data_IF_274953832316
#
_entry.id   IF_274953832316
#
_cell.length_a   1.000
_cell.length_b   1.000
_cell.length_c   1.000
_cell.angle_alpha   90.00
_cell.angle_beta   90.00
_cell.angle_gamma   90.00
#
_symmetry.space_group_name_H-M   'P 1'
#
loop_
_entity.id
_entity.type
_entity.pdbx_description
1 polymer ?
#
# COMPACT_ATOMS: atom_id res chain seq x y z
N UNK A 1 -34.64 -3.03 -10.99
CA UNK A 1 -33.12 -3.16 -10.36
C UNK A 1 -32.33 -4.12 -10.60
N UNK A 2 -31.22 -4.22 -12.08
CA UNK A 2 -30.58 -5.39 -12.40
C UNK A 2 -29.89 -6.15 -11.29
N UNK A 3 -30.56 -7.03 -10.26
CA UNK A 3 -29.09 -7.68 -9.55
C UNK A 3 -28.17 -8.39 -10.40
N UNK A 4 -26.73 -7.80 -10.86
CA UNK A 4 -26.67 -8.79 -11.69
C UNK A 4 -26.30 -10.03 -10.75
N UNK A 5 -26.00 -10.91 -11.26
CA UNK A 5 -25.16 -12.17 -10.60
C UNK A 5 -24.03 -11.97 -9.52
N UNK A 6 -24.11 -12.71 -8.52
CA UNK A 6 -22.94 -12.24 -7.61
C UNK A 6 -21.61 -12.64 -8.60
N UNK A 7 -21.50 -14.27 -9.59
CA UNK A 7 -20.30 -14.22 -10.42
C UNK A 7 -20.08 -13.36 -11.37
N UNK A 8 -21.12 -12.43 -11.49
CA UNK A 8 -20.90 -11.26 -12.85
C UNK A 8 -20.48 -9.97 -12.22
N UNK A 9 -20.73 -9.80 -10.88
CA UNK A 9 -20.09 -8.73 -10.07
C UNK A 9 -18.70 -9.08 -10.06
N UNK A 10 -18.03 -10.06 -9.67
CA UNK A 10 -16.68 -10.31 -9.71
C UNK A 10 -16.19 -10.69 -10.67
N UNK A 11 -16.68 -11.37 -11.45
CA UNK A 11 -15.77 -11.45 -12.89
C UNK A 11 -16.27 -10.84 -14.13
N UNK A 12 -17.58 -10.53 -14.37
CA UNK A 12 -17.74 -9.73 -14.87
C UNK A 12 -16.73 -8.71 -15.72
N UNK A 13 -16.52 -7.40 -14.90
CA UNK A 13 -15.78 -6.61 -14.98
C UNK A 13 -14.39 -7.03 -15.44
N UNK A 14 -13.75 -7.87 -14.20
CA UNK A 14 -12.16 -8.90 -14.48
C UNK A 14 -12.37 -9.04 -15.59
N UNK A 15 -13.23 -9.76 -16.54
CA UNK A 15 -13.56 -10.26 -17.81
C UNK A 15 -13.23 -9.02 -19.02
N UNK A 16 -13.63 -8.33 -18.66
CA UNK A 16 -13.63 -6.43 -19.47
C UNK A 16 -12.36 -6.39 -19.26
N UNK A 17 -11.74 -6.20 -18.47
CA UNK A 17 -10.51 -5.23 -17.68
C UNK A 17 -9.75 -6.24 -18.62
N UNK A 18 -9.51 -7.73 -18.41
CA UNK A 18 -8.81 -8.37 -19.08
C UNK A 18 -8.54 -8.43 -20.63
N UNK A 19 -10.34 -8.73 -21.11
CA UNK A 19 -10.24 -8.38 -23.06
C UNK A 19 -9.29 -7.00 -23.11
N UNK A 20 -9.76 -5.98 -22.41
CA UNK A 20 -9.20 -5.04 -22.57
C UNK A 20 -7.51 -4.57 -22.54
N UNK A 21 -7.42 -5.40 -21.72
CA UNK A 21 -5.49 -5.13 -21.37
C UNK A 21 -5.33 -6.26 -22.71
N UNK A 22 -5.59 -7.20 -23.07
CA UNK A 22 -4.97 -8.94 -23.98
C UNK A 22 -4.92 -8.12 -25.06
N UNK A 23 -5.88 -7.06 -25.69
CA UNK A 23 -6.26 -6.41 -27.00
C UNK A 23 -5.29 -4.88 -26.95
N UNK A 24 -5.20 -4.60 -26.17
CA UNK A 24 -4.33 -3.05 -25.88
C UNK A 24 -2.80 -4.11 -26.00
N UNK A 25 -2.54 -4.93 -25.41
CA UNK A 25 -1.17 -5.22 -25.21
C UNK A 25 -0.95 -5.90 -26.75
N UNK A 26 -2.08 -6.63 -27.39
CA UNK A 26 -1.70 -7.06 -28.67
C UNK A 26 -1.48 -6.25 -29.63
N UNK A 27 -2.39 -5.08 -29.78
CA UNK A 27 -2.15 -3.86 -30.36
C UNK A 27 -0.77 -3.19 -30.45
N UNK A 28 -0.91 -2.91 -29.13
CA UNK A 28 1.30 -2.21 -28.66
C UNK A 28 1.63 -3.28 -29.71
N UNK A 29 1.85 -4.79 -29.60
CA UNK A 29 2.92 -5.32 -29.90
C UNK A 29 3.41 -5.35 -31.26
N UNK A 30 1.75 -5.33 -32.52
CA UNK A 30 1.71 -5.10 -33.60
C UNK A 30 1.84 -3.78 -34.44
N UNK A 31 1.41 -2.60 -33.17
CA UNK A 31 1.70 -1.14 -34.44
C UNK A 31 2.86 -0.16 -33.30
N UNK A 32 2.89 -0.80 -32.34
CA UNK A 32 4.37 0.24 -31.69
C UNK A 32 5.39 0.49 -31.17
N UNK A 33 5.85 0.03 -32.98
CA UNK A 33 7.26 0.41 -33.29
C UNK A 33 7.65 2.01 -33.78
N UNK A 34 6.35 2.77 -33.83
CA UNK A 34 7.16 4.43 -34.38
C UNK A 34 7.20 4.65 -32.67
N UNK A 35 6.30 4.96 -31.71
CA UNK A 35 6.07 5.81 -30.67
C UNK A 35 7.57 5.44 -29.42
N UNK A 36 8.07 4.26 -29.97
CA UNK A 36 8.86 3.55 -28.58
C UNK A 36 9.29 4.49 -28.52
N UNK A 37 9.67 5.85 -29.14
CA UNK A 37 11.29 7.04 -28.89
C UNK A 37 10.94 7.68 -27.33
N UNK A 38 9.68 7.99 -27.45
CA UNK A 38 9.19 9.19 -26.60
C UNK A 38 8.32 8.19 -25.29
N UNK A 39 8.03 7.16 -25.30
CA UNK A 39 7.90 5.84 -23.96
C UNK A 39 9.31 5.93 -23.57
N UNK A 40 10.53 5.49 -23.97
CA UNK A 40 11.82 5.17 -23.67
C UNK A 40 12.20 6.47 -22.70
N UNK A 41 11.94 7.62 -23.07
CA UNK A 41 12.31 8.80 -22.26
C UNK A 41 11.62 8.78 -21.00
N UNK A 42 10.29 8.37 -20.96
CA UNK A 42 9.67 8.59 -20.10
C UNK A 42 9.78 7.21 -19.26
N UNK A 43 10.45 6.30 -19.44
CA UNK A 43 10.80 5.15 -18.99
C UNK A 43 11.86 5.11 -18.03
N UNK A 44 12.92 5.53 -18.77
CA UNK A 44 14.04 5.37 -17.86
C UNK A 44 14.09 5.83 -16.35
N UNK A 45 13.30 6.78 -15.99
CA UNK A 45 13.15 7.26 -14.52
C UNK A 45 12.76 6.04 -14.00
N UNK A 46 12.17 5.16 -14.01
CA UNK A 46 11.79 4.30 -13.34
C UNK A 46 12.34 3.05 -13.52
N UNK A 47 13.72 3.10 -12.64
CA UNK A 47 14.42 1.33 -12.10
C UNK A 47 13.61 0.75 -11.64
N UNK A 48 12.79 0.24 -11.80
CA UNK A 48 12.12 -0.96 -11.47
C UNK A 48 12.64 -2.45 -11.92
N UNK A 49 13.60 -3.54 -11.36
CA UNK A 49 14.31 -4.33 -11.70
C UNK A 49 13.32 -5.61 -12.68
N UNK A 50 12.13 -5.70 -11.88
CA UNK A 50 11.28 -6.60 -12.15
C UNK A 50 10.61 -6.47 -13.31
N UNK A 51 9.66 -5.15 -13.43
CA UNK A 51 9.32 -4.98 -15.16
C UNK A 51 9.96 -5.11 -16.59
N UNK A 52 9.17 -6.21 -16.84
CA UNK A 52 10.30 -6.19 -18.35
C UNK A 52 9.48 -5.02 -19.15
N UNK A 53 10.60 -4.39 -20.08
CA UNK A 53 10.41 -3.32 -20.85
C UNK A 53 9.85 -3.08 -21.58
N UNK A 54 9.22 -4.24 -22.23
CA UNK A 54 8.00 -3.75 -22.74
C UNK A 54 6.57 -3.78 -22.35
N UNK A 55 6.70 -4.06 -21.28
CA UNK A 55 5.22 -3.53 -20.46
C UNK A 55 5.27 -1.87 -19.65
N UNK A 56 6.60 -1.87 -19.79
CA UNK A 56 6.10 -0.33 -19.11
C UNK A 56 6.84 0.73 -20.11
N UNK A 57 7.06 0.13 -21.19
CA UNK A 57 6.80 1.26 -22.63
C UNK A 57 5.00 1.02 -22.86
N UNK A 58 4.14 -0.20 -22.91
CA UNK A 58 3.05 -0.65 -23.04
C UNK A 58 2.22 0.28 -22.37
N UNK A 59 2.86 0.62 -20.89
CA UNK A 59 1.90 1.32 -19.74
C UNK A 59 1.97 2.43 -20.07
N UNK A 60 3.43 3.28 -20.75
CA UNK A 60 3.30 4.56 -20.54
C UNK A 60 2.43 5.10 -21.83
N UNK A 61 2.19 3.99 -22.94
CA UNK A 61 1.60 4.64 -24.17
C UNK A 61 0.04 4.13 -23.90
N UNK A 62 -0.41 3.68 -23.26
CA UNK A 62 -1.61 3.26 -22.95
C UNK A 62 -2.00 4.25 -22.01
N UNK A 63 -1.53 4.80 -20.89
CA UNK A 63 -1.88 5.90 -20.21
C UNK A 63 -1.61 7.43 -20.12
N UNK A 64 -0.52 7.42 -21.68
CA UNK A 64 -0.34 9.14 -21.99
C UNK A 64 -1.78 9.91 -22.68
N UNK A 65 -2.57 9.17 -23.50
CA UNK A 65 -3.61 9.43 -24.65
C UNK A 65 -4.31 9.97 -23.33
N UNK A 66 -5.11 9.08 -22.32
CA UNK A 66 -5.89 9.11 -21.28
C UNK A 66 -5.54 10.71 -20.64
N UNK A 67 -3.95 10.08 -19.94
CA UNK A 67 -3.32 11.65 -19.19
C UNK A 67 -3.71 13.29 -20.29
N UNK A 68 -3.23 12.81 -21.43
CA UNK A 68 -3.21 13.90 -22.15
C UNK A 68 -4.75 15.05 -22.56
N UNK A 69 -5.54 13.67 -22.65
CA UNK A 69 -6.98 13.94 -22.64
C UNK A 69 -8.08 14.84 -21.32
N UNK A 70 -7.25 14.39 -20.39
CA UNK A 70 -7.43 14.68 -18.97
C UNK A 70 -7.37 16.15 -18.90
N UNK A 71 -5.69 16.28 -19.47
CA UNK A 71 -5.29 17.52 -19.47
C UNK A 71 -6.17 18.73 -20.54
N UNK A 72 -6.22 18.34 -21.80
CA UNK A 72 -7.15 19.48 -22.71
C UNK A 72 -8.43 19.45 -21.77
N UNK A 73 -9.13 18.56 -21.52
CA UNK A 73 -10.32 19.25 -20.69
C UNK A 73 -9.99 19.83 -19.29
N UNK A 74 -9.43 20.43 -19.47
CA UNK A 74 -8.51 21.43 -18.44
C UNK A 74 -8.53 20.45 -17.45
N UNK A 75 -8.79 19.72 -16.75
CA UNK A 75 -8.66 18.79 -15.33
C UNK A 75 -7.42 19.73 -14.74
N UNK A 76 -7.60 20.08 -13.44
CA UNK A 76 -6.11 20.00 -12.54
C UNK A 76 -6.08 18.88 -12.25
N UNK A 77 -4.65 18.44 -11.85
CA UNK A 77 -4.42 16.72 -10.41
C UNK A 77 -5.25 17.56 -9.56
N UNK A 78 -5.53 18.46 -8.79
CA UNK A 78 -6.47 18.68 -7.91
C UNK A 78 -7.51 17.78 -8.27
N UNK A 79 -8.15 18.34 -8.82
CA UNK A 79 -9.67 17.67 -9.54
C UNK A 79 -9.53 16.33 -9.63
N UNK A 80 -8.80 16.20 -10.13
CA UNK A 80 -8.83 14.27 -10.60
C UNK A 80 -8.61 13.79 -8.97
N UNK A 81 -7.44 14.20 -7.82
CA UNK A 81 -7.90 13.53 -7.02
C UNK A 81 -9.08 13.54 -6.03
N UNK A 82 -9.73 14.92 -6.27
CA UNK A 82 -11.08 15.08 -5.81
C UNK A 82 -12.05 13.70 -6.13
N UNK A 83 -11.79 13.88 -7.70
CA UNK A 83 -13.24 12.73 -8.64
C UNK A 83 -12.41 11.72 -7.74
N UNK A 84 -11.66 11.19 -7.37
CA UNK A 84 -11.04 9.96 -6.91
C UNK A 84 -11.61 9.40 -5.45
N UNK A 85 -11.27 10.67 -4.62
CA UNK A 85 -11.77 10.63 -3.33
C UNK A 85 -12.95 10.72 -2.95
N UNK A 86 -14.00 10.93 -4.35
CA UNK A 86 -15.78 10.74 -4.00
C UNK A 86 -15.78 9.49 -4.39
N UNK A 87 -14.78 8.33 -4.86
CA UNK A 87 -15.49 7.00 -4.40
C UNK A 87 -14.58 6.43 -2.86
N UNK A 88 -14.45 6.68 -2.44
CA UNK A 88 -14.06 6.49 -1.13
C UNK A 88 -15.57 6.83 0.18
N UNK A 89 -15.80 7.67 0.18
CA UNK A 89 -17.19 7.55 0.72
C UNK A 89 -18.05 6.05 0.45
N UNK A 90 -18.36 6.28 -0.83
CA UNK A 90 -19.04 4.90 -1.85
C UNK A 90 -18.95 4.01 -1.42
N UNK A 91 -17.39 3.64 -1.35
CA UNK A 91 -16.94 2.27 -0.95
C UNK A 91 -17.15 2.00 0.34
N UNK A 92 -17.12 2.86 1.56
CA UNK A 92 -17.34 3.13 2.94
C UNK A 92 -18.34 2.17 3.06
N UNK A 93 -20.06 3.14 2.80
CA UNK A 93 -20.95 2.37 2.75
C UNK A 93 -21.49 1.53 2.22
N UNK A 94 -20.58 1.19 0.45
CA UNK A 94 -21.11 -0.52 0.19
C UNK A 94 -20.56 -1.54 1.28
N UNK A 95 -19.40 -1.47 2.13
CA UNK A 95 -18.62 -2.11 3.27
C UNK A 95 -19.47 -2.29 4.16
N UNK A 96 -20.03 -1.03 4.59
CA UNK A 96 -21.00 -1.03 5.75
C UNK A 96 -22.31 -1.86 5.42
N UNK A 97 -22.77 -1.70 4.00
CA UNK A 97 -23.54 -2.78 3.56
C UNK A 97 -23.52 -4.01 3.47
N UNK A 98 -22.40 -4.68 3.66
CA UNK A 98 -21.88 -5.97 2.93
C UNK A 98 -21.75 -6.26 1.51
N UNK A 99 -21.87 -5.03 0.76
CA UNK A 99 -21.94 -5.20 -0.60
C UNK A 99 -20.17 -5.04 -1.00
N UNK A 100 -19.49 -6.15 -0.89
CA UNK A 100 -17.85 -6.06 -0.47
C UNK A 100 -17.71 -5.95 -2.28
N UNK A 101 -18.05 -7.02 -3.03
CA UNK A 101 -18.17 -7.00 -4.68
C UNK A 101 -17.96 -5.22 -5.13
N UNK A 102 -18.77 -5.12 -5.07
CA UNK A 102 -18.78 -3.75 -5.32
C UNK A 102 -18.56 -2.24 -4.53
N UNK A 103 -17.98 -3.14 -3.56
CA UNK A 103 -17.17 -2.18 -2.35
C UNK A 103 -15.22 -1.82 -3.27
N UNK A 104 -15.30 -3.18 -3.13
CA UNK A 104 -14.08 -3.50 -4.18
C UNK A 104 -13.81 -3.10 -5.41
N UNK A 105 -14.81 -2.53 -5.83
CA UNK A 105 -14.48 -2.56 -7.65
C UNK A 105 -14.40 -0.81 -7.11
N UNK A 106 -15.66 -0.08 -6.45
CA UNK A 106 -15.54 1.66 -5.81
C UNK A 106 -13.67 1.46 -5.52
N UNK A 107 -13.55 1.06 -4.83
CA UNK A 107 -12.09 1.24 -4.00
C UNK A 107 -10.65 0.91 -4.84
N UNK A 108 -10.81 -0.14 -6.45
CA UNK A 108 -9.91 0.06 -7.24
C UNK A 108 -10.11 1.36 -8.18
N UNK A 109 -10.99 1.78 -8.59
CA UNK A 109 -11.31 2.93 -9.25
C UNK A 109 -11.11 4.07 -8.89
N UNK A 110 -11.78 4.40 -7.76
CA UNK A 110 -10.90 5.39 -6.75
C UNK A 110 -9.37 5.79 -6.95
N UNK A 111 -8.77 4.44 -6.33
CA UNK A 111 -7.28 4.39 -6.24
C UNK A 111 -6.55 4.50 -8.10
N UNK A 112 -7.28 4.57 -8.95
CA UNK A 112 -7.17 4.63 -10.45
C UNK A 112 -6.82 5.63 -10.67
N UNK A 113 -7.67 6.84 -9.87
CA UNK A 113 -7.58 7.83 -10.57
C UNK A 113 -6.37 8.69 -9.90
N UNK A 114 -5.52 8.62 -8.39
CA UNK A 114 -4.52 9.05 -7.78
C UNK A 114 -3.55 8.39 -8.61
N UNK A 115 -3.46 7.20 -9.51
CA UNK A 115 -2.78 7.37 -10.65
C UNK A 115 -2.66 8.26 -11.53
N UNK A 116 -3.67 8.54 -12.24
CA UNK A 116 -3.95 9.69 -13.22
C UNK A 116 -3.25 11.30 -12.74
N UNK A 117 -3.71 11.74 -11.11
CA UNK A 117 -3.41 12.80 -11.04
C UNK A 117 -2.17 13.31 -10.99
N UNK A 118 -1.12 12.19 -10.89
CA UNK A 118 -0.04 12.68 -10.84
C UNK A 118 1.19 12.56 -12.11
N UNK A 119 0.45 11.70 -12.73
CA UNK A 119 0.62 11.49 -14.29
C UNK A 119 -0.02 12.61 -15.27
N UNK A 120 -1.05 13.19 -14.79
CA UNK A 120 -1.26 14.56 -15.23
C UNK A 120 -0.37 15.93 -14.96
N UNK A 121 0.28 15.52 -13.85
CA UNK A 121 0.91 16.75 -12.89
C UNK A 121 2.06 16.58 -13.87
N UNK A 122 2.31 15.30 -13.78
CA UNK A 122 3.87 15.62 -14.55
C UNK A 122 3.66 15.49 -16.10
N UNK A 123 2.81 15.54 -17.13
CA UNK A 123 2.63 15.61 -18.43
C UNK A 123 2.55 17.28 -18.47
N UNK A 124 1.75 17.70 -17.38
CA UNK A 124 1.46 19.22 -17.83
C UNK A 124 2.37 20.23 -16.89
N UNK A 125 3.06 19.80 -16.22
CA UNK A 125 3.98 20.45 -15.90
C UNK A 125 4.02 21.18 -14.77
N UNK A 126 2.84 20.34 -14.01
CA UNK A 126 2.12 21.55 -13.37
C UNK A 126 2.18 20.79 -11.24
N UNK A 127 3.36 20.15 -11.33
CA UNK A 127 4.00 19.52 -10.46
C UNK A 127 4.48 20.48 -8.96
N UNK A 128 3.38 20.53 -8.38
CA UNK A 128 3.36 21.64 -7.12
C UNK A 128 3.50 20.77 -5.40
N UNK A 129 4.54 21.76 -4.42
CA UNK A 129 4.52 20.98 -3.13
C UNK A 129 3.14 21.09 -2.37
N UNK A 130 2.33 22.01 -2.63
CA UNK A 130 1.02 21.83 -2.55
C UNK A 130 0.24 20.91 -2.54
N UNK A 131 0.17 20.29 -3.76
CA UNK A 131 -0.56 19.67 -4.85
C UNK A 131 0.04 18.32 -4.34
N UNK A 132 1.04 17.80 -3.87
CA UNK A 132 1.60 16.80 -2.96
C UNK A 132 1.52 16.51 -1.95
N UNK A 133 1.19 17.63 -1.10
CA UNK A 133 0.63 18.03 0.14
C UNK A 133 -0.87 16.81 0.23
N UNK A 134 -1.43 17.42 -0.78
CA UNK A 134 -3.21 17.46 -0.95
C UNK A 134 -3.13 16.16 -1.44
N UNK A 135 -2.34 15.61 -1.95
CA UNK A 135 -2.65 14.10 -2.73
C UNK A 135 -2.46 13.61 -1.70
N UNK A 136 -1.51 13.46 -0.88
CA UNK A 136 -0.96 13.07 0.16
C UNK A 136 -2.14 12.86 1.69
N UNK A 137 -2.66 14.19 1.82
CA UNK A 137 -3.72 14.36 2.72
C UNK A 137 -5.09 13.28 2.49
N UNK A 138 -5.59 13.72 0.96
CA UNK A 138 -6.48 13.32 1.01
C UNK A 138 -6.31 11.43 0.49
N UNK A 139 -5.06 10.91 0.76
CA UNK A 139 -4.80 9.71 0.28
C UNK A 139 -5.32 9.14 1.92
N UNK A 140 -5.02 9.63 2.99
CA UNK A 140 -4.83 9.12 4.34
C UNK A 140 -6.72 9.36 4.41
N UNK A 141 -7.10 10.36 4.44
CA UNK A 141 -8.73 10.38 4.46
C UNK A 141 -9.62 9.59 3.59
N UNK A 142 -9.11 9.03 2.59
CA UNK A 142 -10.28 8.17 1.80
C UNK A 142 -9.43 6.79 1.99
N UNK A 143 -8.19 6.59 2.52
CA UNK A 143 -8.48 5.22 3.24
C UNK A 143 -8.79 4.87 4.74
N UNK A 144 -8.75 6.30 5.16
CA UNK A 144 -9.50 5.95 6.54
C UNK A 144 -11.04 5.97 6.69
N UNK A 145 -11.85 6.51 5.37
CA UNK A 145 -13.16 6.15 5.05
C UNK A 145 -14.02 5.36 4.54
N UNK A 146 -12.96 4.16 4.06
CA UNK A 146 -12.58 2.89 3.51
C UNK A 146 -12.56 2.37 4.91
N UNK A 147 -11.73 1.87 5.68
CA UNK A 147 -11.49 1.43 7.26
C UNK A 147 -12.90 1.61 7.85
N UNK A 148 -13.36 3.04 7.77
CA UNK A 148 -14.84 3.23 8.88
C UNK A 148 -16.06 2.55 8.47
N UNK A 149 -16.22 2.45 7.15
CA UNK A 149 -16.90 1.68 6.57
C UNK A 149 -16.97 -0.24 6.65
N UNK A 150 -15.66 -0.77 6.87
CA UNK A 150 -15.58 -1.81 7.44
C UNK A 150 -15.66 -2.07 9.22
N UNK A 151 -15.26 -1.04 9.46
CA UNK A 151 -15.40 -1.20 11.36
C UNK A 151 -17.04 -1.27 11.20
N UNK A 152 -17.68 -0.66 10.64
CA UNK A 152 -19.18 -0.54 11.16
C UNK A 152 -19.39 -2.08 10.61
N UNK A 153 -19.80 -2.16 9.76
CA UNK A 153 -20.04 -3.67 8.82
C UNK A 153 -19.32 -4.71 10.18
N UNK A 154 -18.08 -4.81 10.36
CA UNK A 154 -17.18 -5.98 11.61
C UNK A 154 -17.88 -5.70 12.95
N UNK A 155 -18.44 -4.53 13.45
CA UNK A 155 -18.55 -4.09 14.46
C UNK A 155 -18.88 -4.91 15.77
N UNK A 156 -19.27 -6.03 15.54
CA UNK A 156 -19.96 -7.01 16.47
C UNK A 156 -18.85 -8.27 16.55
N UNK A 157 -17.78 -8.45 15.57
CA UNK A 157 -17.01 -9.28 15.61
C UNK A 157 -15.85 -8.90 15.88
N UNK A 158 -14.68 -9.87 16.54
CA UNK A 158 -13.74 -9.96 16.64
C UNK A 158 -12.87 -9.56 15.65
N UNK A 159 -12.97 -9.71 14.20
CA UNK A 159 -12.30 -8.91 13.18
C UNK A 159 -12.49 -7.48 13.12
N UNK A 160 -13.64 -6.73 14.01
CA UNK A 160 -13.18 -5.43 14.41
C UNK A 160 -12.10 -4.98 14.93
N UNK A 161 -11.51 -5.64 15.83
CA UNK A 161 -9.74 -5.06 16.35
C UNK A 161 -9.05 -5.18 15.50
N UNK A 162 -9.00 -5.86 14.16
CA UNK A 162 -8.18 -5.92 13.16
C UNK A 162 -8.38 -4.94 12.23
N UNK A 163 -9.84 -4.13 12.04
CA UNK A 163 -9.75 -2.95 11.01
C UNK A 163 -9.26 -1.96 11.76
N UNK A 164 -9.51 -1.55 12.89
CA UNK A 164 -8.89 -0.87 13.71
C UNK A 164 -7.17 -0.81 14.04
N UNK A 165 -6.39 -1.92 13.93
CA UNK A 165 -5.11 -2.34 14.14
C UNK A 165 -4.80 -1.38 12.30
N UNK A 166 -5.77 -2.45 11.58
CA UNK A 166 -5.33 -1.88 10.01
C UNK A 166 -5.54 -0.17 9.87
N UNK A 167 -6.81 0.44 9.94
CA UNK A 167 -6.52 1.76 10.11
C UNK A 167 -5.40 2.58 10.82
N UNK A 168 -5.01 2.32 12.54
CA UNK A 168 -4.09 2.91 12.90
C UNK A 168 -2.11 2.32 12.33
N UNK A 169 -2.52 1.22 11.47
CA UNK A 169 -1.45 0.90 11.05
C UNK A 169 -0.94 1.73 9.91
N UNK A 170 -2.11 1.85 9.07
CA UNK A 170 -2.25 2.43 7.79
C UNK A 170 -1.56 4.10 7.94
N UNK A 171 -2.00 4.91 8.98
CA UNK A 171 -1.64 5.89 9.34
C UNK A 171 -0.29 6.33 9.77
N UNK A 172 -0.17 5.32 10.85
CA UNK A 172 1.12 4.74 11.35
C UNK A 172 2.85 4.67 10.12
N UNK A 173 2.52 3.97 9.42
CA UNK A 173 3.35 3.77 8.11
C UNK A 173 3.58 4.84 7.08
N UNK A 174 2.51 5.48 7.24
CA UNK A 174 2.47 6.59 6.39
C UNK A 174 3.17 7.99 7.35
N UNK A 175 3.11 8.05 8.11
CA UNK A 175 3.53 8.99 9.34
C UNK A 175 4.80 8.96 9.62
N UNK A 176 5.46 7.74 9.76
CA UNK A 176 6.55 6.83 10.02
C UNK A 176 7.78 7.52 9.02
N UNK A 177 7.20 7.49 7.74
CA UNK A 177 8.05 7.75 6.19
C UNK A 177 7.98 9.13 6.45
N UNK A 178 7.04 9.98 6.75
CA UNK A 178 7.56 11.45 6.50
C UNK A 178 8.16 11.62 7.68
N UNK A 179 7.68 11.53 8.95
CA UNK A 179 8.78 11.97 9.79
C UNK A 179 10.20 11.36 9.90
N UNK A 180 10.42 10.14 8.95
CA UNK A 180 11.76 9.82 8.62
C UNK A 180 12.61 10.57 8.08
N UNK A 181 11.73 11.31 6.79
CA UNK A 181 11.82 12.51 5.98
C UNK A 181 12.47 13.86 6.45
N UNK A 182 11.65 14.16 7.44
CA UNK A 182 11.60 15.49 8.26
C UNK A 182 13.12 15.27 8.98
N UNK A 183 13.69 13.52 9.77
CA UNK A 183 14.66 14.30 10.02
C UNK A 183 15.66 13.14 9.48
N UNK A 184 15.48 13.71 8.03
CA UNK A 184 17.21 13.32 7.57
C UNK A 184 17.18 11.71 6.96
N UNK A 185 16.35 10.86 7.44
CA UNK A 185 16.46 9.70 7.05
C UNK A 185 15.06 9.29 6.20
N UNK A 186 15.69 9.15 4.72
CA UNK A 186 14.63 8.60 3.98
C UNK A 186 14.17 6.90 3.87
N UNK A 187 13.43 6.69 4.58
CA UNK A 187 12.94 5.07 5.16
C UNK A 187 11.75 5.23 3.40
N UNK A 188 12.23 4.59 2.39
CA UNK A 188 11.72 4.24 1.27
C UNK A 188 11.35 2.31 1.45
N UNK A 189 12.08 1.83 2.33
CA UNK A 189 11.91 0.00 2.26
C UNK A 189 10.81 0.14 3.47
N UNK A 190 10.01 -1.34 3.55
CA UNK A 190 8.95 -1.58 4.03
C UNK A 190 7.59 -1.72 3.24
N UNK A 191 7.05 -3.13 3.82
CA UNK A 191 6.27 -3.77 3.28
C UNK A 191 4.56 -2.94 3.44
N UNK A 192 3.83 -3.82 2.82
CA UNK A 192 2.65 -2.88 3.02
C UNK A 192 2.42 -1.39 2.89
N UNK A 193 2.89 -1.22 1.75
CA UNK A 193 2.37 0.64 1.27
C UNK A 193 0.98 0.35 0.65
N UNK A 194 0.42 1.82 0.45
CA UNK A 194 -0.55 2.06 0.14
C UNK A 194 -0.97 1.11 -0.79
N UNK A 195 -0.85 1.08 -2.04
CA UNK A 195 -1.06 -0.10 -3.18
C UNK A 195 -1.07 -1.23 -2.86
N UNK A 196 -0.28 -1.67 -2.02
CA UNK A 196 -0.40 -3.36 -1.53
C UNK A 196 -1.62 -3.38 -0.27
N UNK A 197 -2.03 -2.08 0.10
CA UNK A 197 -3.32 -2.59 1.02
C UNK A 197 -4.04 -2.53 -0.01
N UNK A 198 -4.12 -1.19 -0.80
CA UNK A 198 -5.61 -1.41 -2.08
C UNK A 198 -5.39 -2.91 -2.56
N UNK A 199 -4.70 -3.29 -3.11
CA UNK A 199 -4.92 -4.83 -3.92
C UNK A 199 -5.34 -5.68 -2.63
N UNK A 200 -5.00 -5.83 -1.52
CA UNK A 200 -5.34 -7.18 -0.61
C UNK A 200 -6.44 -7.11 -0.50
N UNK A 201 -7.29 -5.49 -0.06
CA UNK A 201 -8.66 -5.59 0.45
C UNK A 201 -9.57 -5.44 -0.60
N UNK A 202 -8.94 -4.79 -2.19
CA UNK A 202 -10.00 -4.57 -2.62
C UNK A 202 -10.31 -5.91 -3.49
N UNK A 203 -9.09 -6.59 -4.20
CA UNK A 203 -9.13 -7.79 -4.42
C UNK A 203 -10.27 -8.68 -3.78
N UNK A 204 -9.75 -9.22 -2.69
CA UNK A 204 -10.70 -10.05 -1.80
C UNK A 204 -12.01 -9.73 -1.57
N UNK A 205 -12.26 -8.06 -1.53
CA UNK A 205 -13.61 -7.67 -2.24
C UNK A 205 -14.24 -8.35 -3.01
N UNK A 206 -13.72 -7.50 -4.27
CA UNK A 206 -14.04 -8.51 -5.51
C UNK A 206 -14.60 -9.28 -5.47
N UNK A 207 -13.35 -10.44 -5.24
CA UNK A 207 -13.85 -11.87 -5.35
C UNK A 207 -14.70 -12.14 -4.07
N UNK A 208 -15.12 -11.58 -3.18
CA UNK A 208 -15.73 -12.45 -1.82
C UNK A 208 -16.93 -12.85 -2.53
N UNK A 209 -18.35 -12.08 -3.49
CA UNK A 209 -19.34 -12.80 -4.04
C UNK A 209 -19.16 -13.90 -4.24
N UNK A 210 -18.34 -14.22 -5.36
CA UNK A 210 -18.10 -15.56 -6.18
C UNK A 210 -17.31 -16.57 -4.75
N UNK A 211 -17.12 -16.53 -3.83
CA UNK A 211 -16.65 -17.08 -2.81
C UNK A 211 -17.50 -17.74 -1.78
N UNK A 212 -18.82 -16.33 -1.36
CA UNK A 212 -19.81 -16.94 -1.03
C UNK A 212 -20.24 -17.70 -1.59
N UNK A 213 -20.77 -17.56 -2.94
CA UNK A 213 -21.79 -18.76 -4.21
C UNK A 213 -21.24 -20.51 -3.66
N UNK A 214 -20.05 -19.82 -3.47
CA UNK A 214 -18.76 -21.67 -3.63
C UNK A 214 -19.06 -21.96 -2.53
N UNK A 215 -19.62 -21.31 -1.02
CA UNK A 215 -19.58 -21.81 0.00
C UNK A 215 -21.03 -22.01 0.89
N UNK A 216 -22.20 -21.44 0.24
CA UNK A 216 -23.30 -22.05 0.13
C UNK A 216 -23.61 -23.29 0.43
N UNK A 217 -23.21 -24.54 -0.29
CA UNK A 217 -23.51 -25.74 -0.12
C UNK A 217 -23.57 -26.28 1.34
N UNK A 218 -21.85 -25.34 2.02
CA UNK A 218 -21.45 -25.78 3.24
C UNK A 218 -21.75 -24.98 4.14
N UNK A 219 -21.90 -23.73 4.35
CA UNK A 219 -22.95 -22.57 4.86
C UNK A 219 -24.06 -22.12 4.67
N UNK A 220 -24.97 -22.15 5.57
CA UNK A 220 -26.88 -21.58 5.34
C UNK A 220 -26.38 -19.98 5.26
N UNK A 221 -25.24 -19.24 6.01
CA UNK A 221 -24.84 -17.71 5.67
C UNK A 221 -23.36 -17.59 5.84
N UNK A 222 -22.55 -17.79 4.74
CA UNK A 222 -21.04 -18.04 4.56
C UNK A 222 -20.44 -16.70 5.01
N UNK A 223 -19.86 -16.29 6.64
CA UNK A 223 -19.07 -15.23 6.38
C UNK A 223 -18.02 -14.64 5.45
N UNK A 224 -18.01 -13.06 5.17
CA UNK A 224 -16.92 -13.11 4.64
C UNK A 224 -15.69 -13.20 4.42
N UNK A 225 -15.36 -14.74 4.27
CA UNK A 225 -13.78 -14.81 4.58
C UNK A 225 -12.77 -14.25 3.92
N UNK A 226 -12.84 -14.42 2.68
CA UNK A 226 -11.41 -13.59 1.79
C UNK A 226 -11.01 -12.27 2.54
N UNK A 227 -12.34 -11.18 2.82
CA UNK A 227 -12.15 -10.04 3.45
C UNK A 227 -11.67 -10.00 4.59
N UNK A 228 -12.32 -11.07 5.55
CA UNK A 228 -11.88 -11.48 6.91
C UNK A 228 -10.23 -11.26 6.86
N UNK A 229 -9.82 -12.51 5.71
CA UNK A 229 -8.59 -13.15 5.80
C UNK A 229 -7.46 -11.41 5.36
N UNK A 230 -8.17 -10.60 4.65
CA UNK A 230 -6.89 -9.64 4.03
C UNK A 230 -7.33 -8.63 5.28
N UNK A 231 -8.34 -8.65 5.90
CA UNK A 231 -8.44 -7.50 6.91
C UNK A 231 -7.31 -8.13 7.89
N UNK A 232 -7.44 -9.01 8.33
CA UNK A 232 -6.57 -9.70 9.64
C UNK A 232 -5.02 -9.51 9.05
N UNK A 233 -5.04 -10.05 7.63
CA UNK A 233 -3.40 -9.88 6.89
C UNK A 233 -3.35 -8.29 7.18
N UNK A 234 -3.68 -7.62 6.71
CA UNK A 234 -3.59 -6.47 6.52
C UNK A 234 -3.49 -5.30 7.95
N UNK A 235 -4.23 -5.61 8.70
CA UNK A 235 -3.95 -5.21 10.08
C UNK A 235 -2.86 -5.53 10.86
N UNK A 236 -1.96 -6.65 10.88
CA UNK A 236 -0.96 -7.45 11.32
C UNK A 236 0.38 -6.47 10.51
N UNK A 237 0.32 -6.55 9.46
CA UNK A 237 1.37 -6.33 8.35
C UNK A 237 1.54 -4.84 8.44
N UNK A 238 0.37 -3.93 8.74
CA UNK A 238 0.65 -2.68 8.54
C UNK A 238 1.65 -2.10 9.86
N UNK A 239 1.42 -2.80 11.32
CA UNK A 239 1.59 -2.58 12.76
C UNK A 239 3.23 -2.96 12.64
N UNK A 240 3.47 -4.31 12.11
CA UNK A 240 4.60 -4.92 11.42
C UNK A 240 5.28 -3.98 11.08
N UNK A 241 5.12 -3.31 10.02
CA UNK A 241 6.07 -2.61 8.70
C UNK A 241 6.31 -1.27 9.88
N UNK A 242 5.21 -0.46 10.91
CA UNK A 242 5.42 0.31 11.55
C UNK A 242 6.73 0.06 12.75
N UNK A 243 6.12 -0.61 13.00
CA UNK A 243 7.47 -0.71 13.92
C UNK A 243 8.72 -0.91 13.08
N UNK A 244 9.03 -1.88 11.98
CA UNK A 244 10.52 -2.39 11.50
C UNK A 244 10.47 -0.92 10.74
N UNK A 245 10.09 -0.08 10.70
CA UNK A 245 10.32 1.15 9.88
C UNK A 245 10.82 2.26 11.07
N UNK A 246 10.01 1.94 12.15
CA UNK A 246 10.46 3.03 13.44
C UNK A 246 12.32 2.25 13.70
N UNK A 247 12.04 1.35 14.18
CA UNK A 247 13.40 0.88 14.61
C UNK A 247 14.51 1.02 13.68
N UNK A 248 14.25 0.65 12.45
CA UNK A 248 15.14 1.26 11.08
C UNK A 248 15.57 2.36 11.31
N UNK A 249 14.33 3.70 11.16
CA UNK A 249 15.02 5.23 11.66
C UNK A 249 15.62 5.39 12.98
N UNK A 250 15.29 4.94 13.82
CA UNK A 250 16.33 4.75 15.30
C UNK A 250 17.67 4.34 15.08
N UNK A 251 17.87 2.97 14.49
CA UNK A 251 18.98 3.08 13.88
C UNK A 251 20.02 3.90 13.48
N UNK A 252 19.47 4.21 12.40
CA UNK A 252 19.80 5.37 11.58
C UNK A 252 20.74 6.63 12.17
N UNK A 253 19.80 7.32 13.05
CA UNK A 253 19.57 7.98 13.92
C UNK A 253 21.17 7.92 15.13
N UNK A 254 20.92 7.25 15.59
CA UNK A 254 21.81 6.82 16.41
C UNK A 254 23.22 6.44 16.33
N UNK A 255 23.43 5.52 15.21
CA UNK A 255 24.60 5.63 14.10
C UNK A 255 25.31 7.01 14.06
N UNK A 256 24.12 7.98 13.54
CA UNK A 256 24.64 9.22 13.22
C UNK A 256 25.17 9.81 14.49
N UNK A 257 24.89 9.58 15.67
CA UNK A 257 24.69 10.69 16.93
C UNK A 257 25.83 9.65 17.67
N UNK A 258 26.72 8.52 17.56
CA UNK A 258 27.48 8.07 18.42
C UNK A 258 27.15 7.91 19.89
N UNK A 259 25.48 7.36 19.96
CA UNK A 259 25.15 7.36 21.33
C UNK A 259 25.52 6.14 21.62
N UNK A 260 26.37 6.09 23.26
CA UNK A 260 26.71 5.17 24.04
C UNK A 260 25.56 3.74 24.30
N UNK A 261 24.49 3.97 24.90
CA UNK A 261 23.82 3.09 24.97
C UNK A 261 22.55 2.85 24.15
N UNK A 262 22.21 1.71 24.05
CA UNK A 262 21.83 1.30 22.78
C UNK A 262 19.91 1.23 23.41
N UNK A 263 19.27 1.76 22.70
CA UNK A 263 17.70 2.26 22.88
C UNK A 263 17.22 0.37 23.10
N UNK A 264 16.36 0.00 23.75
CA UNK A 264 15.19 -1.11 23.85
C UNK A 264 14.88 -1.43 22.41
N UNK A 265 14.70 -1.14 21.46
CA UNK A 265 14.03 -1.72 20.14
C UNK A 265 15.45 -2.03 19.15
N UNK A 266 16.71 -1.30 19.46
CA UNK A 266 17.65 -1.84 18.72
C UNK A 266 18.34 -3.06 19.22
N UNK A 267 18.24 -3.35 20.30
CA UNK A 267 18.61 -4.43 20.80
C UNK A 267 18.04 -5.63 20.25
N UNK A 268 16.30 -5.33 20.58
CA UNK A 268 15.54 -6.06 19.56
C UNK A 268 15.66 -6.56 18.16
N UNK A 269 16.22 -5.02 17.11
CA UNK A 269 16.84 -5.30 16.20
C UNK A 269 17.93 -6.30 15.43
N UNK A 270 18.56 -6.28 16.65
CA UNK A 270 19.87 -7.54 16.59
C UNK A 270 19.71 -8.81 16.76
N UNK A 271 18.52 -9.28 17.61
CA UNK A 271 18.43 -10.45 17.75
C UNK A 271 17.71 -11.48 16.34
N UNK A 272 16.88 -10.13 15.67
CA UNK A 272 16.39 -10.59 14.06
C UNK A 272 17.69 -10.89 13.12
N UNK A 273 18.87 -10.78 12.96
CA UNK A 273 19.45 -10.33 12.20
C UNK A 273 20.81 -11.64 12.52
N UNK A 274 21.45 -12.24 11.91
CA UNK A 274 22.92 -13.14 12.35
C UNK A 274 23.54 -12.23 12.68
N UNK A 275 24.29 -11.30 11.78
CA UNK A 275 25.44 -10.39 12.48
C UNK A 275 24.56 -9.60 13.71
N UNK A 276 23.54 -9.59 13.84
CA UNK A 276 23.19 -8.08 14.85
C UNK A 276 23.30 -9.01 16.39
N UNK A 277 23.11 -10.41 16.48
CA UNK A 277 23.25 -11.74 17.34
C UNK A 277 24.57 -11.86 17.98
N UNK A 278 25.20 -11.72 16.65
CA UNK A 278 26.71 -12.11 16.49
C UNK A 278 27.54 -10.79 18.09
N UNK A 279 26.71 -9.34 17.50
CA UNK A 279 27.57 -8.56 17.88
C UNK A 279 26.94 -8.12 19.10
N UNK A 280 25.48 -8.81 19.56
CA UNK A 280 25.38 -8.71 21.30
C UNK A 280 25.78 -9.59 21.94
N UNK A 281 26.52 -10.75 21.63
CA UNK A 281 27.13 -11.51 21.99
C UNK A 281 28.41 -11.19 22.53
N UNK A 282 29.09 -10.64 21.73
CA UNK A 282 30.49 -10.34 21.94
C UNK A 282 30.71 -9.05 22.92
N UNK A 283 29.56 -7.96 22.90
CA UNK A 283 29.33 -6.87 23.67
C UNK A 283 28.81 -7.37 25.21
N UNK A 284 28.35 -8.69 25.22
CA UNK A 284 27.62 -9.08 26.41
C UNK A 284 28.91 -10.37 27.09
N UNK A 285 29.72 -10.71 26.05
CA UNK A 285 30.99 -11.07 26.52
C UNK A 285 31.82 -10.41 27.48
N UNK A 286 32.27 -9.12 26.57
CA UNK A 286 33.34 -8.60 26.85
C UNK A 286 32.83 -7.54 28.66
N UNK A 287 31.73 -7.02 28.50
CA UNK A 287 31.10 -6.54 29.84
C UNK A 287 31.20 -7.44 31.13
N UNK A 288 31.08 -8.80 30.80
CA UNK A 288 30.80 -9.76 31.59
C UNK A 288 32.43 -10.20 32.36
N UNK A 289 33.40 -10.40 31.16
CA UNK A 289 34.64 -10.42 31.26
C UNK A 289 35.21 -8.84 32.24
N UNK A 290 35.12 -7.87 32.10
CA UNK A 290 35.33 -6.46 32.38
C UNK A 290 34.89 -6.64 33.92
N UNK A 291 33.83 -7.14 34.48
CA UNK A 291 32.47 -7.33 35.51
C UNK A 291 33.71 -8.57 36.18
N UNK A 292 34.23 -9.35 35.56
CA UNK A 292 35.04 -10.51 36.29
C UNK A 292 36.16 -9.97 36.62
N UNK A 293 37.05 -8.96 35.66
CA UNK A 293 38.35 -8.74 35.91
C UNK A 293 38.22 -7.56 37.21
N UNK A 294 36.95 -6.76 37.54
CA UNK A 294 36.57 -6.07 38.24
C UNK A 294 36.85 -6.39 39.67
N UNK A 295 36.00 -7.75 39.64
CA UNK A 295 35.52 -8.59 41.07
C UNK A 295 37.04 -8.65 41.32
N UNK A 296 38.02 -9.28 40.51
CA UNK A 296 39.57 -10.26 40.99
C UNK A 296 40.34 -9.02 41.67
N UNK A 297 39.67 -7.73 41.15
CA UNK A 297 41.13 -6.49 41.39
C UNK A 297 40.50 -6.01 42.90
N UNK A 298 38.97 -6.51 43.46
CA UNK A 298 38.17 -5.90 45.07
C UNK A 298 38.90 -6.73 45.66
N UNK A 299 39.04 -8.35 45.20
CA UNK A 299 39.66 -9.43 46.36
C UNK A 299 41.22 -10.08 45.93
N UNK A 300 41.86 -8.39 45.84
CA UNK A 300 43.41 -8.66 46.04
C UNK A 300 43.63 -7.56 46.71
#
# INVERSE_FOLDING_TARGET
>A
MILLSPLWISFGPILLINAFVLTSVAYFALTGKGDRHKAHDAAHRHTSKFLNRFFKEWWVWWTDPVALAMAKARMTPNIITMIGFLFSPLTAILFALGHFGYAGWMMVVGATFDLFDGRVARVTGKETKSGEFFDSVMDRISEGICFIGLAYYFRESWIFFFVLAGLLGSMLVSYTRAKGDSVGVPCKSGSMQRPERIVYIGVSSILQPAATLLLLPFFATPPPFLVMAAIVFVGMMTNATTVYRMIYIMNVLDSKMHLENESIPQIMSKFTTHEGRTQLWEQTRKEFLEKLEAKKRIQK
#
